data_IF_485617672910
#
_entry.id   IF_485617672910
#
_cell.length_a   1.000
_cell.length_b   1.000
_cell.length_c   1.000
_cell.angle_alpha   90.00
_cell.angle_beta   90.00
_cell.angle_gamma   90.00
#
_symmetry.space_group_name_H-M   'P 1'
#
loop_
_entity.id
_entity.type
_entity.pdbx_description
1 polymer ?
#
# COMPACT_ATOMS: atom_id res chain seq x y z
N UNK A 1 -22.96 22.78 66.75
CA UNK A 1 -22.42 24.07 66.25
C UNK A 1 -22.06 22.66 65.41
N UNK A 2 -21.43 23.55 63.88
CA UNK A 2 -21.98 23.53 62.68
C UNK A 2 -20.32 23.14 62.43
N UNK A 3 -19.65 21.94 61.48
CA UNK A 3 -18.91 21.27 61.07
C UNK A 3 -18.96 20.97 59.54
N UNK A 4 -18.55 21.88 58.87
CA UNK A 4 -18.91 21.89 57.38
C UNK A 4 -17.26 21.23 56.87
N UNK A 5 -18.05 19.51 56.56
CA UNK A 5 -16.57 18.94 55.62
C UNK A 5 -16.92 19.39 54.11
N UNK A 6 -15.61 20.22 53.72
CA UNK A 6 -15.55 20.39 52.40
C UNK A 6 -15.04 18.75 51.53
N UNK A 7 -16.10 18.68 50.83
CA UNK A 7 -15.74 17.61 49.58
C UNK A 7 -14.84 17.99 48.47
N UNK A 8 -13.91 18.00 49.07
CA UNK A 8 -13.18 18.40 47.07
C UNK A 8 -12.88 17.11 46.42
N UNK A 9 -14.07 17.17 45.26
CA UNK A 9 -14.10 16.70 43.89
C UNK A 9 -13.29 17.08 42.90
N UNK A 10 -12.30 16.06 43.20
CA UNK A 10 -11.40 15.72 42.30
C UNK A 10 -11.63 15.41 41.01
N UNK A 11 -12.04 16.16 39.81
CA UNK A 11 -12.04 15.54 38.51
C UNK A 11 -11.35 15.11 37.75
N UNK A 12 -11.00 14.01 37.88
CA UNK A 12 -9.74 12.97 37.12
C UNK A 12 -10.25 13.14 35.45
N UNK A 13 -9.59 14.27 34.77
CA UNK A 13 -9.58 14.38 33.96
C UNK A 13 -8.77 13.24 33.24
N UNK A 14 -9.39 12.39 32.45
CA UNK A 14 -8.53 11.42 31.39
C UNK A 14 -8.69 12.08 30.47
N UNK A 15 -7.47 12.34 29.86
CA UNK A 15 -7.06 12.81 28.57
C UNK A 15 -6.91 11.44 27.69
N UNK A 16 -8.24 11.02 27.58
CA UNK A 16 -7.88 10.18 26.25
C UNK A 16 -7.05 10.34 24.67
N UNK A 17 -5.87 10.10 25.03
CA UNK A 17 -5.00 10.51 23.95
C UNK A 17 -5.22 9.09 23.16
N UNK A 18 -5.96 9.99 22.06
CA UNK A 18 -6.24 9.18 20.75
C UNK A 18 -4.92 9.79 20.01
N UNK A 19 -4.79 8.18 19.90
CA UNK A 19 -3.24 7.91 19.26
C UNK A 19 -3.83 7.89 18.01
N UNK A 20 -3.04 9.39 17.00
CA UNK A 20 -3.27 9.62 15.86
C UNK A 20 -2.29 8.48 15.39
N UNK A 21 -2.85 7.08 15.07
CA UNK A 21 -1.78 6.44 14.02
C UNK A 21 -2.19 5.90 12.46
N UNK A 22 -3.39 6.75 12.34
CA UNK A 22 -3.80 6.79 11.14
C UNK A 22 -3.82 7.54 9.87
N UNK A 23 -3.04 8.97 10.29
CA UNK A 23 -2.80 9.90 9.11
C UNK A 23 -1.58 9.40 8.26
N UNK A 24 -0.40 8.97 8.82
CA UNK A 24 0.90 8.54 8.09
C UNK A 24 0.71 7.51 7.02
N UNK A 25 -0.05 6.38 7.90
CA UNK A 25 -0.74 4.92 6.33
C UNK A 25 -1.57 5.97 5.23
N UNK A 26 -2.67 6.96 5.66
CA UNK A 26 -3.57 6.99 4.24
C UNK A 26 -2.38 7.60 3.65
N UNK A 27 -1.63 8.77 4.42
CA UNK A 27 -0.79 9.92 3.52
C UNK A 27 0.14 8.88 2.45
N UNK A 28 0.60 7.79 3.26
CA UNK A 28 1.99 7.21 2.07
C UNK A 28 1.19 6.46 1.12
N UNK A 29 -0.06 5.98 1.42
CA UNK A 29 -1.31 5.39 0.55
C UNK A 29 -1.54 5.89 -0.58
N UNK A 30 -1.64 7.33 -0.08
CA UNK A 30 -2.07 8.43 -1.67
C UNK A 30 -1.20 8.69 -2.44
N UNK A 31 0.13 9.01 -1.39
CA UNK A 31 1.25 9.24 -2.35
C UNK A 31 1.92 7.82 -3.20
N UNK A 32 1.85 6.35 -2.55
CA UNK A 32 1.55 5.54 -3.96
C UNK A 32 0.51 5.71 -4.92
N UNK A 33 -0.77 6.01 -4.81
CA UNK A 33 -2.01 5.84 -5.74
C UNK A 33 -1.64 7.39 -6.44
N UNK A 34 -0.89 8.63 -5.91
CA UNK A 34 -0.38 9.60 -6.70
C UNK A 34 0.31 9.44 -7.41
N UNK A 35 1.40 8.54 -7.32
CA UNK A 35 2.63 7.88 -7.78
C UNK A 35 1.94 7.21 -9.15
N UNK A 36 1.19 6.61 -9.32
CA UNK A 36 0.90 5.53 -9.97
C UNK A 36 -0.19 6.15 -11.25
N UNK A 37 -0.81 7.20 -10.45
CA UNK A 37 -1.54 7.94 -11.21
C UNK A 37 -1.08 8.76 -12.28
N UNK A 38 0.26 9.54 -11.82
CA UNK A 38 0.70 10.19 -12.59
C UNK A 38 1.41 9.59 -13.56
N UNK A 39 1.77 8.46 -13.64
CA UNK A 39 2.44 7.44 -14.77
C UNK A 39 1.35 7.04 -16.05
N UNK A 40 0.63 5.92 -14.84
CA UNK A 40 -0.29 5.71 -15.98
C UNK A 40 -1.76 5.76 -16.31
N UNK A 41 -2.47 6.82 -15.42
CA UNK A 41 -4.36 7.72 -15.68
C UNK A 41 -4.40 8.28 -17.06
N UNK A 42 -5.34 7.90 -17.56
CA UNK A 42 -4.97 8.47 -19.35
C UNK A 42 -7.14 8.94 -18.83
N UNK A 43 -6.93 10.22 -19.79
CA UNK A 43 -8.51 10.13 -19.59
C UNK A 43 -10.07 9.53 -19.67
N UNK A 44 -9.49 8.29 -21.49
CA UNK A 44 -9.88 7.64 -21.79
C UNK A 44 -9.82 6.49 -21.05
N UNK A 45 -8.81 6.05 -20.30
CA UNK A 45 -8.32 4.63 -19.31
C UNK A 45 -7.93 4.96 -18.19
N UNK A 46 -8.48 5.13 -17.14
CA UNK A 46 -8.26 5.50 -16.02
C UNK A 46 -7.94 4.90 -14.92
N UNK A 47 -7.13 4.74 -14.10
CA UNK A 47 -6.09 3.93 -13.31
C UNK A 47 -6.71 3.88 -11.91
N UNK A 48 -7.24 3.17 -11.19
CA UNK A 48 -7.80 2.18 -9.97
C UNK A 48 -6.72 1.89 -9.44
N UNK A 49 -6.27 2.05 -8.09
CA UNK A 49 -5.16 1.75 -7.33
C UNK A 49 -5.91 1.34 -5.80
N UNK A 50 -6.28 -0.11 -6.02
CA UNK A 50 -7.41 -0.84 -4.96
C UNK A 50 -6.72 -0.86 -3.28
N UNK A 51 -5.73 -1.56 -3.85
CA UNK A 51 -5.02 -1.76 -2.18
C UNK A 51 -3.70 -1.34 -1.72
N UNK A 52 -3.27 -1.27 -1.29
CA UNK A 52 -1.44 -0.73 -1.62
C UNK A 52 -1.18 -1.61 0.10
N UNK A 53 -0.31 -2.12 0.07
CA UNK A 53 0.67 -2.63 1.31
C UNK A 53 1.94 -2.33 1.38
N UNK A 54 2.55 -2.19 2.55
CA UNK A 54 4.05 -1.36 3.10
C UNK A 54 4.66 -3.02 4.01
N UNK A 55 5.98 -2.66 3.71
CA UNK A 55 6.70 -3.42 4.65
C UNK A 55 8.31 -2.56 4.18
N UNK A 56 8.89 -2.17 5.66
CA UNK A 56 9.75 -0.87 5.69
C UNK A 56 9.42 -0.04 4.14
N UNK A 57 10.62 0.28 3.39
CA UNK A 57 10.92 1.25 2.57
C UNK A 57 9.97 0.75 1.35
N UNK A 58 9.34 -0.55 1.22
CA UNK A 58 8.62 -0.88 0.14
C UNK A 58 7.05 -1.09 -0.02
N UNK A 59 6.18 -1.24 -1.27
CA UNK A 59 5.21 -0.70 -1.02
C UNK A 59 4.87 -2.30 -1.91
N UNK A 60 3.42 -2.61 -2.24
CA UNK A 60 2.64 -3.48 -2.92
C UNK A 60 1.84 -2.63 -3.22
N UNK A 61 1.57 -2.66 -4.29
CA UNK A 61 0.47 -1.69 -4.98
C UNK A 61 -0.36 -2.52 -6.22
N UNK A 62 -1.78 -3.25 -5.65
CA UNK A 62 -3.02 -3.63 -6.59
C UNK A 62 -3.31 -2.41 -7.99
N UNK A 63 -3.28 -2.43 -8.94
CA UNK A 63 -3.67 -1.87 -10.04
C UNK A 63 -4.57 -2.52 -11.08
N UNK A 64 -5.85 -1.78 -11.24
CA UNK A 64 -6.67 -2.11 -12.44
C UNK A 64 -6.57 -1.15 -14.01
N UNK A 65 -6.61 -1.47 -14.54
CA UNK A 65 -6.85 -0.69 -15.48
C UNK A 65 -7.30 -1.58 -17.15
N UNK A 66 -8.73 -0.71 -17.78
CA UNK A 66 -9.40 -1.18 -19.29
C UNK A 66 -9.24 -2.96 -19.08
N UNK A 67 -9.97 -3.79 -18.22
CA UNK A 67 -10.39 -4.70 -17.39
C UNK A 67 -9.48 -5.47 -17.41
N UNK A 68 -7.69 -5.17 -17.36
CA UNK A 68 -6.75 -5.58 -16.48
C UNK A 68 -6.06 -5.20 -15.23
N UNK A 69 -5.39 -6.04 -14.65
CA UNK A 69 -4.67 -5.66 -13.40
C UNK A 69 -3.82 -6.58 -13.32
N UNK A 70 -2.82 -6.39 -12.15
CA UNK A 70 -1.88 -6.72 -11.41
C UNK A 70 -1.35 -5.99 -10.34
N UNK A 71 -0.12 -6.29 -10.05
CA UNK A 71 0.35 -6.08 -8.74
C UNK A 71 1.71 -5.70 -9.21
N UNK A 72 2.26 -4.11 -8.53
CA UNK A 72 3.63 -3.75 -8.63
C UNK A 72 4.30 -3.37 -7.50
N UNK A 73 5.42 -3.72 -6.89
CA UNK A 73 6.53 -3.69 -6.17
C UNK A 73 7.17 -2.15 -6.14
N UNK A 74 6.67 -1.34 -5.26
CA UNK A 74 7.90 -0.18 -5.60
C UNK A 74 8.84 -0.23 -4.34
N UNK A 75 9.63 0.79 -4.48
CA UNK A 75 10.50 1.26 -3.25
C UNK A 75 10.42 2.26 -3.11
N UNK A 76 10.76 2.78 -1.53
CA UNK A 76 10.62 4.07 -1.17
C UNK A 76 12.11 4.91 -1.26
N UNK A 77 12.65 6.23 -2.36
CA UNK A 77 13.98 6.33 -2.10
C UNK A 77 13.79 7.80 -1.98
N UNK A 78 14.84 9.02 -1.93
CA UNK A 78 14.59 10.43 -1.70
C UNK A 78 13.93 10.96 -2.47
N UNK A 79 14.06 10.52 -3.91
CA UNK A 79 13.16 11.57 -4.79
C UNK A 79 11.73 11.10 -4.64
N UNK A 80 11.22 9.73 -4.39
CA UNK A 80 10.18 9.21 -4.28
C UNK A 80 9.84 7.90 -4.43
N UNK A 81 8.91 7.29 -5.05
CA UNK A 81 8.75 6.06 -4.74
C UNK A 81 9.29 5.72 -6.55
N UNK A 82 9.54 4.50 -6.71
CA UNK A 82 10.11 4.17 -7.60
C UNK A 82 9.72 2.25 -8.24
N UNK A 83 9.38 2.25 -9.46
CA UNK A 83 9.30 0.90 -9.82
C UNK A 83 10.27 -0.16 -9.88
N UNK A 84 10.23 -1.31 -8.91
CA UNK A 84 10.91 -2.28 -8.77
C UNK A 84 10.49 -3.19 -10.01
N UNK A 85 9.28 -3.84 -9.66
CA UNK A 85 8.75 -4.92 -10.70
C UNK A 85 7.22 -5.10 -10.38
N UNK A 86 6.59 -5.26 -11.95
CA UNK A 86 5.40 -5.68 -12.16
C UNK A 86 4.75 -7.27 -11.85
N UNK A 87 4.29 -7.64 -11.77
CA UNK A 87 3.67 -8.75 -11.32
C UNK A 87 2.15 -9.43 -11.06
N UNK A 88 1.94 -10.48 -10.75
CA UNK A 88 0.31 -10.99 -10.59
C UNK A 88 0.34 -11.53 -9.36
N UNK A 89 0.18 -12.78 -9.41
CA UNK A 89 0.12 -13.70 -8.00
C UNK A 89 1.74 -14.12 -7.09
N UNK A 90 2.85 -13.95 -8.40
CA UNK A 90 3.67 -13.99 -7.44
C UNK A 90 4.00 -12.97 -6.46
N UNK A 91 3.60 -11.66 -6.51
CA UNK A 91 3.81 -10.96 -5.26
C UNK A 91 2.55 -10.83 -4.41
N UNK A 92 1.74 -11.98 -4.17
CA UNK A 92 1.07 -12.23 -3.42
C UNK A 92 1.66 -13.30 -2.06
N UNK A 93 2.76 -14.18 -3.03
CA UNK A 93 3.70 -14.97 -2.30
C UNK A 93 5.05 -14.88 -1.55
N UNK A 94 5.72 -15.50 -0.77
CA UNK A 94 6.65 -15.19 0.16
C UNK A 94 7.98 -16.01 -0.96
N UNK A 95 7.39 -16.34 -2.06
CA UNK A 95 8.43 -16.67 -3.54
C UNK A 95 8.65 -15.80 -4.48
N UNK A 96 7.68 -15.46 -4.53
CA UNK A 96 7.26 -14.51 -5.81
C UNK A 96 7.99 -13.33 -5.09
N UNK A 97 7.95 -12.62 -3.85
CA UNK A 97 8.42 -11.56 -3.26
C UNK A 97 9.75 -11.60 -2.95
N UNK A 98 10.58 -13.05 -3.05
CA UNK A 98 11.68 -13.13 -3.16
C UNK A 98 12.56 -12.81 -3.91
N UNK A 99 11.70 -13.51 -5.24
CA UNK A 99 12.49 -13.79 -6.54
C UNK A 99 12.29 -12.09 -7.29
N UNK A 100 11.72 -11.19 -6.74
CA UNK A 100 11.04 -9.96 -6.95
C UNK A 100 12.65 -8.78 -6.56
N UNK A 101 13.05 -9.50 -5.35
CA UNK A 101 14.04 -9.02 -5.20
C UNK A 101 13.64 -8.67 -3.62
N UNK A 102 12.72 -8.67 -2.80
CA UNK A 102 12.45 -7.88 -1.67
C UNK A 102 13.78 -8.60 -0.59
N UNK A 103 14.33 -7.58 0.16
CA UNK A 103 14.97 -8.05 1.63
C UNK A 103 14.13 -9.42 2.43
N UNK A 104 15.00 -10.25 2.36
CA UNK A 104 14.39 -11.52 3.67
C UNK A 104 13.51 -11.18 4.40
N UNK A 105 14.63 -10.12 5.44
CA UNK A 105 13.47 -9.51 6.27
C UNK A 105 11.66 -9.08 6.43
N UNK A 106 11.85 -8.55 5.40
CA UNK A 106 10.36 -7.99 4.62
C UNK A 106 9.40 -8.95 3.55
N UNK A 107 9.88 -10.17 3.56
CA UNK A 107 9.18 -10.76 2.37
C UNK A 107 7.50 -11.47 3.23
N UNK A 108 8.20 -12.39 4.40
CA UNK A 108 6.71 -12.03 5.76
C UNK A 108 5.96 -11.10 6.06
N UNK A 109 6.41 -10.36 6.54
CA UNK A 109 5.75 -8.99 6.69
C UNK A 109 5.00 -8.53 5.38
N UNK A 110 5.72 -8.13 4.11
CA UNK A 110 4.92 -8.18 3.02
C UNK A 110 3.47 -9.40 2.28
N UNK A 111 4.24 -10.01 2.65
CA UNK A 111 2.87 -10.94 1.48
C UNK A 111 1.96 -11.20 3.13
N UNK A 112 1.66 -10.83 4.52
CA UNK A 112 0.43 -10.96 5.33
C UNK A 112 -0.05 -9.10 4.75
N UNK A 113 0.74 -8.27 4.58
CA UNK A 113 0.13 -6.62 4.35
C UNK A 113 -0.50 -6.56 2.76
N UNK A 114 -0.22 -7.30 2.13
CA UNK A 114 -0.86 -7.60 0.84
C UNK A 114 -2.24 -8.22 1.02
N UNK A 115 -2.10 -9.63 1.54
CA UNK A 115 -3.46 -10.49 2.17
C UNK A 115 -4.51 -9.56 2.52
N UNK A 116 -3.63 -9.01 3.80
CA UNK A 116 -4.61 -7.69 4.54
C UNK A 116 -5.27 -6.49 3.90
N UNK A 117 -4.43 -6.04 2.97
CA UNK A 117 -5.00 -4.58 2.08
C UNK A 117 -5.88 -5.32 1.09
N UNK A 118 -6.21 -6.22 0.21
CA UNK A 118 -6.74 -6.86 -0.61
C UNK A 118 -8.08 -7.66 -0.02
N UNK A 119 -8.30 -8.53 1.50
CA UNK A 119 -9.16 -9.01 2.06
C UNK A 119 -10.55 -8.54 1.84
N UNK A 120 -10.99 -7.59 1.75
CA UNK A 120 -11.76 -6.46 1.52
C UNK A 120 -12.74 -6.51 0.31
N UNK A 121 -11.72 -6.38 -0.69
CA UNK A 121 -12.09 -6.29 -2.52
C UNK A 121 -12.94 -7.72 -2.58
N UNK A 122 -13.37 -6.99 -3.57
CA UNK A 122 -15.09 -7.89 -4.61
C UNK A 122 -13.32 -9.34 -5.02
N UNK A 123 -14.65 -10.06 -5.20
CA UNK A 123 -13.83 -11.42 -5.70
C UNK A 123 -12.96 -11.27 -6.74
N UNK A 124 -14.17 -10.89 -8.12
CA UNK A 124 -13.76 -10.08 -9.14
C UNK A 124 -12.33 -9.50 -9.21
N UNK A 125 -12.09 -8.79 -8.20
CA UNK A 125 -10.99 -7.59 -8.83
C UNK A 125 -9.91 -8.50 -8.06
N UNK A 126 -9.55 -9.11 -6.89
CA UNK A 126 -8.90 -9.92 -6.69
C UNK A 126 -7.88 -11.19 -7.67
N UNK A 127 -9.34 -11.69 -8.37
CA UNK A 127 -8.82 -12.58 -9.55
C UNK A 127 -8.28 -11.58 -10.60
N UNK A 128 -8.97 -10.29 -11.19
CA UNK A 128 -8.19 -9.34 -12.00
C UNK A 128 -6.60 -9.16 -11.76
N UNK A 129 -6.46 -8.69 -10.33
CA UNK A 129 -5.19 -8.57 -9.92
C UNK A 129 -4.05 -9.82 -9.98
N UNK A 130 -4.36 -11.07 -10.27
CA UNK A 130 -3.82 -12.27 -10.69
C UNK A 130 -3.24 -12.44 -11.93
N UNK A 131 -4.23 -11.82 -12.92
CA UNK A 131 -4.20 -11.72 -14.15
C UNK A 131 -2.87 -11.68 -15.24
N UNK A 132 -2.14 -10.69 -14.17
CA UNK A 132 -0.75 -10.51 -14.80
C UNK A 132 0.35 -11.55 -14.81
N UNK A 133 1.03 -12.49 -15.16
CA UNK A 133 1.50 -13.22 -15.64
C UNK A 133 3.19 -13.31 -15.48
N UNK A 134 3.89 -13.77 -14.51
CA UNK A 134 5.43 -13.62 -14.23
C UNK A 134 5.46 -12.41 -13.37
N UNK A 135 6.91 -11.85 -13.77
CA UNK A 135 7.35 -10.68 -13.03
C UNK A 135 8.16 -10.32 -14.31
N UNK A 136 8.13 -9.47 -14.49
CA UNK A 136 8.26 -8.11 -15.06
C UNK A 136 9.15 -6.65 -14.45
N UNK A 137 10.64 -7.15 -14.39
CA UNK A 137 11.33 -5.87 -14.15
C UNK A 137 11.00 -4.43 -14.52
N UNK A 138 10.68 -3.81 -13.74
CA UNK A 138 10.71 -1.98 -14.43
C UNK A 138 12.37 -1.43 -14.19
N UNK A 139 13.10 -0.75 -14.97
CA UNK A 139 14.03 -0.60 -15.15
C UNK A 139 13.42 0.74 -14.52
N UNK A 140 15.00 1.37 -13.60
CA UNK A 140 15.06 2.19 -12.70
C UNK A 140 15.11 3.72 -13.20
N UNK A 141 14.41 4.52 -12.87
CA UNK A 141 14.12 6.26 -13.26
C UNK A 141 13.86 6.57 -14.52
N UNK A 142 13.10 6.17 -15.02
CA UNK A 142 13.42 6.50 -16.71
C UNK A 142 12.06 5.89 -17.73
N UNK A 143 11.65 4.61 -17.74
CA UNK A 143 11.24 4.01 -18.33
C UNK A 143 9.33 4.12 -17.93
N UNK A 144 9.29 5.52 -18.75
CA UNK A 144 7.56 5.36 -18.98
C UNK A 144 7.18 4.42 -20.11
N UNK A 145 6.02 3.56 -20.13
CA UNK A 145 6.10 2.92 -21.15
C UNK A 145 6.15 3.40 -22.33
N UNK A 146 5.93 2.50 -23.14
CA UNK A 146 6.76 2.96 -24.71
C UNK A 146 5.43 3.76 -25.06
N UNK A 147 5.13 4.99 -25.90
CA UNK A 147 3.91 5.32 -26.42
C UNK A 147 3.67 4.80 -27.65
N UNK A 148 2.69 4.19 -27.66
CA UNK A 148 2.02 3.61 -28.77
C UNK A 148 1.62 5.15 -29.79
#
# INVERSE_FOLDING_TARGET
MRRFAFVCLLLLSLALSACVAGDGASSAEQGVRTFLQGVFDRPESRLVVPSVAFAGDYAVAGWLQDGRGGRTLLKRSAEGWEFVVCGGEELCSPAGLREAGLPVALIEPMARAVQASEASLPAHQRATLGDFKGLMKMGGAGHAPPKR
#
